data_IF_503084846252
#
_entry.id   IF_503084846252
#
_cell.length_a   1.000
_cell.length_b   1.000
_cell.length_c   1.000
_cell.angle_alpha   90.00
_cell.angle_beta   90.00
_cell.angle_gamma   90.00
#
_symmetry.space_group_name_H-M   'P 1'
#
loop_
_entity.id
_entity.type
_entity.pdbx_description
1 polymer ?
#
# COMPACT_ATOMS: atom_id res chain seq x y z
N UNK A 1 -3.04 -40.59 44.39
CA UNK A 1 -3.29 -39.07 43.95
C UNK A 1 -1.46 -39.10 43.36
N UNK A 2 -1.18 -38.57 41.90
CA UNK A 2 -2.14 -37.99 41.16
C UNK A 2 -1.79 -37.16 39.49
N UNK A 3 -0.68 -38.72 39.01
CA UNK A 3 -0.09 -38.49 38.10
C UNK A 3 -0.81 -38.23 36.75
N UNK A 4 -2.30 -38.84 36.56
CA UNK A 4 -3.27 -39.11 36.06
C UNK A 4 -4.13 -37.96 35.79
N UNK A 5 -4.38 -37.34 36.50
CA UNK A 5 -4.93 -35.76 37.08
C UNK A 5 -3.91 -34.59 36.51
N UNK A 6 -3.18 -34.75 36.64
CA UNK A 6 -1.78 -33.94 36.04
C UNK A 6 -1.34 -34.09 34.24
N UNK A 7 -2.17 -35.00 33.67
CA UNK A 7 -2.11 -34.88 32.25
C UNK A 7 -3.75 -34.22 31.88
N UNK A 8 -4.56 -34.88 32.81
CA UNK A 8 -5.72 -34.31 32.16
C UNK A 8 -6.20 -32.66 32.47
N UNK A 9 -4.85 -32.33 33.52
CA UNK A 9 -5.50 -30.93 33.67
C UNK A 9 -4.49 -29.97 32.77
N UNK A 10 -3.44 -30.39 32.49
CA UNK A 10 -2.62 -29.73 31.33
C UNK A 10 -3.59 -30.02 29.82
N UNK A 11 -4.38 -31.08 29.60
CA UNK A 11 -5.42 -31.19 28.39
C UNK A 11 -6.47 -30.34 28.95
N UNK A 12 -7.10 -30.25 30.05
CA UNK A 12 -8.21 -29.29 29.53
C UNK A 12 -7.47 -27.90 29.92
N UNK A 13 -6.07 -27.35 29.96
CA UNK A 13 -6.22 -25.93 29.65
C UNK A 13 -5.07 -25.58 28.90
N UNK A 14 -5.08 -26.71 27.58
CA UNK A 14 -4.82 -26.67 26.14
C UNK A 14 -5.93 -26.50 25.53
N UNK A 15 -6.96 -27.35 25.82
CA UNK A 15 -8.62 -27.39 25.30
C UNK A 15 -8.85 -25.83 25.51
N UNK A 16 -9.00 -25.49 26.72
CA UNK A 16 -9.16 -24.44 27.10
C UNK A 16 -8.65 -23.05 26.46
N UNK A 17 -7.45 -23.29 25.51
CA UNK A 17 -7.08 -22.13 24.83
C UNK A 17 -7.40 -22.28 23.43
N UNK A 18 -8.06 -23.43 22.94
CA UNK A 18 -9.13 -23.48 21.99
C UNK A 18 -10.64 -22.94 22.08
N UNK A 19 -10.82 -22.58 23.12
CA UNK A 19 -12.06 -21.81 23.37
C UNK A 19 -12.33 -20.54 24.25
N UNK A 20 -10.65 -19.80 24.38
CA UNK A 20 -10.92 -19.01 25.04
C UNK A 20 -9.49 -17.99 23.97
N UNK A 21 -10.67 -16.63 23.34
CA UNK A 21 -9.41 -15.59 23.19
C UNK A 21 -8.81 -15.97 21.91
N UNK A 22 -7.79 -16.70 22.08
CA UNK A 22 -6.87 -16.58 20.85
C UNK A 22 -6.79 -16.62 19.46
N UNK A 23 -8.04 -16.32 18.80
CA UNK A 23 -8.89 -15.98 17.55
C UNK A 23 -8.06 -14.54 17.22
N UNK A 24 -8.34 -13.53 19.01
CA UNK A 24 -8.06 -12.02 18.37
C UNK A 24 -6.96 -11.90 18.48
N UNK A 25 -5.77 -12.69 19.20
CA UNK A 25 -4.55 -12.56 18.79
C UNK A 25 -3.85 -13.05 17.73
N UNK A 26 -4.46 -14.26 17.10
CA UNK A 26 -3.63 -14.63 15.79
C UNK A 26 -4.34 -13.69 14.77
N UNK A 27 -5.47 -13.61 14.66
CA UNK A 27 -6.26 -12.68 13.68
C UNK A 27 -5.38 -11.32 14.13
N UNK A 28 -4.82 -10.63 15.08
CA UNK A 28 -3.79 -9.16 15.23
C UNK A 28 -2.71 -9.49 14.23
N UNK A 29 -2.17 -10.68 14.30
CA UNK A 29 -1.01 -11.32 14.11
C UNK A 29 -0.68 -11.49 12.91
N UNK A 30 -1.65 -12.07 11.94
CA UNK A 30 -2.18 -12.41 11.00
C UNK A 30 -2.25 -10.54 10.15
N UNK A 31 -3.09 -9.83 10.31
CA UNK A 31 -3.39 -8.43 10.11
C UNK A 31 -1.96 -7.84 10.23
N UNK A 32 -1.01 -7.79 11.28
CA UNK A 32 -0.18 -7.24 11.50
C UNK A 32 0.99 -7.92 10.06
N UNK A 33 0.83 -9.62 9.88
CA UNK A 33 1.49 -9.81 8.62
C UNK A 33 1.32 -9.38 7.41
N UNK A 34 0.10 -9.17 7.47
CA UNK A 34 -0.42 -8.46 5.84
C UNK A 34 -0.08 -6.77 6.34
N UNK A 35 0.06 -6.28 7.09
CA UNK A 35 0.58 -4.90 6.99
C UNK A 35 1.77 -4.71 6.66
N UNK A 36 2.56 -5.71 7.24
CA UNK A 36 4.39 -6.05 7.11
C UNK A 36 4.36 -6.40 5.58
N UNK A 37 3.80 -6.94 4.81
CA UNK A 37 4.25 -7.28 3.68
C UNK A 37 3.77 -6.07 3.02
N UNK A 38 5.39 -6.05 1.96
CA UNK A 38 5.51 -5.26 1.59
C UNK A 38 5.20 -4.87 -0.46
N UNK A 39 4.88 -3.67 -0.78
CA UNK A 39 4.62 -3.66 -2.43
C UNK A 39 5.49 -3.17 -2.94
N UNK A 40 6.31 -3.83 -4.14
CA UNK A 40 7.41 -3.23 -4.53
C UNK A 40 7.46 -2.47 -4.92
N UNK A 41 8.79 -1.59 -4.49
CA UNK A 41 9.30 -0.21 -5.38
C UNK A 41 9.19 -0.19 -7.08
N UNK A 42 9.25 -0.95 -7.53
CA UNK A 42 9.71 -0.63 -8.65
C UNK A 42 7.74 0.01 -9.47
N UNK A 43 6.69 -0.84 -9.08
CA UNK A 43 5.47 -0.47 -9.96
C UNK A 43 5.28 0.96 -9.33
N UNK A 44 5.97 1.79 -8.32
CA UNK A 44 5.74 2.68 -7.98
C UNK A 44 6.69 3.90 -8.84
N UNK A 45 7.70 3.61 -9.12
CA UNK A 45 8.65 4.77 -10.34
C UNK A 45 8.07 4.64 -11.57
N UNK A 46 7.44 3.16 -12.07
CA UNK A 46 6.84 3.30 -13.36
C UNK A 46 5.46 4.10 -13.60
N UNK A 47 4.89 4.41 -12.22
CA UNK A 47 3.63 5.26 -12.30
C UNK A 47 3.91 6.90 -12.17
N UNK A 48 4.94 6.65 -11.26
CA UNK A 48 5.11 8.38 -11.48
C UNK A 48 5.34 9.00 -12.10
N UNK A 49 6.97 8.60 -13.33
CA UNK A 49 6.76 8.26 -14.64
C UNK A 49 5.94 8.50 -15.46
N UNK A 50 4.80 7.51 -15.26
CA UNK A 50 3.84 7.83 -16.28
C UNK A 50 2.64 8.79 -16.24
N UNK A 51 2.80 9.43 -14.42
CA UNK A 51 1.64 10.60 -14.75
C UNK A 51 2.49 11.94 -14.81
N UNK A 52 3.92 12.28 -14.92
CA UNK A 52 4.65 13.13 -15.75
C UNK A 52 4.50 13.17 -16.95
N UNK A 53 4.70 12.14 -17.56
CA UNK A 53 4.53 12.03 -19.46
C UNK A 53 2.73 12.61 -19.39
N UNK A 54 2.26 11.71 -18.51
CA UNK A 54 0.58 12.09 -19.12
C UNK A 54 0.69 14.17 -18.77
N UNK A 55 0.91 14.07 -18.22
CA UNK A 55 0.39 15.59 -17.39
C UNK A 55 1.26 16.58 -18.38
N UNK A 56 2.44 16.13 -18.60
CA UNK A 56 2.97 16.89 -20.34
C UNK A 56 2.17 17.05 -21.35
N UNK A 57 1.61 15.39 -21.88
CA UNK A 57 1.12 15.33 -22.85
C UNK A 57 -0.21 16.22 -22.80
N UNK A 58 -0.97 16.21 -21.55
CA UNK A 58 -1.97 17.12 -21.55
C UNK A 58 -1.70 18.44 -21.64
N UNK A 59 -0.86 19.32 -20.94
CA UNK A 59 -0.01 20.32 -21.61
C UNK A 59 0.16 20.66 -22.65
N UNK A 60 0.81 19.54 -23.46
CA UNK A 60 1.06 19.97 -24.74
C UNK A 60 -0.72 19.88 -26.12
N UNK A 61 -1.41 19.43 -25.79
CA UNK A 61 -2.93 19.39 -25.74
C UNK A 61 -3.82 20.23 -25.43
N UNK A 62 -3.46 20.72 -24.26
CA UNK A 62 -3.80 22.35 -23.23
C UNK A 62 -3.17 23.39 -24.66
N UNK A 63 -2.10 23.33 -25.32
CA UNK A 63 -1.24 24.56 -26.29
C UNK A 63 -1.51 24.77 -27.80
N UNK A 64 -2.32 23.73 -28.27
CA UNK A 64 -2.37 23.08 -29.37
C UNK A 64 -3.76 22.97 -29.35
N UNK A 65 -4.66 22.87 -28.59
CA UNK A 65 -6.60 22.99 -28.79
C UNK A 65 -6.68 24.16 -29.55
N UNK A 66 -6.96 23.78 -30.59
CA UNK A 66 -7.71 25.43 -31.04
C UNK A 66 -9.12 24.86 -31.44
N UNK A 67 -10.35 24.32 -30.69
CA UNK A 67 -11.46 23.86 -31.30
C UNK A 67 -11.85 24.00 -29.70
N UNK A 68 -13.24 24.77 -29.00
CA UNK A 68 -13.93 24.54 -27.68
C UNK A 68 -14.57 23.25 -27.76
N UNK A 69 -14.71 22.62 -28.99
CA UNK A 69 -15.22 20.95 -28.35
C UNK A 69 -14.58 20.32 -27.51
N UNK A 70 -13.35 20.39 -27.41
CA UNK A 70 -12.07 19.90 -27.20
C UNK A 70 -11.61 19.94 -25.54
N UNK A 71 -12.14 21.47 -25.58
CA UNK A 71 -12.68 22.51 -24.06
C UNK A 71 -13.44 21.42 -23.07
N UNK A 72 -14.52 20.82 -23.59
CA UNK A 72 -15.21 19.63 -22.96
C UNK A 72 -15.19 18.89 -22.50
N UNK A 73 -13.79 18.20 -23.03
CA UNK A 73 -13.21 16.52 -22.41
C UNK A 73 -12.17 17.08 -21.57
N UNK A 74 -11.70 18.48 -21.54
CA UNK A 74 -10.50 18.87 -20.91
C UNK A 74 -10.57 18.87 -19.21
N UNK A 75 -11.33 19.27 -18.35
CA UNK A 75 -11.60 19.47 -17.25
C UNK A 75 -11.32 18.08 -16.63
N UNK A 76 -12.31 17.11 -17.18
CA UNK A 76 -12.54 15.75 -16.89
C UNK A 76 -10.90 14.58 -17.30
N UNK A 77 -10.71 15.06 -18.17
CA UNK A 77 -8.92 14.90 -18.29
C UNK A 77 -8.18 15.05 -17.21
N UNK A 78 -8.29 16.43 -17.29
CA UNK A 78 -7.26 17.29 -15.72
C UNK A 78 -7.93 16.55 -13.93
N UNK A 79 -9.05 16.33 -14.11
CA UNK A 79 -9.42 15.66 -12.91
C UNK A 79 -8.73 14.48 -12.54
N UNK A 80 -8.89 13.67 -13.57
CA UNK A 80 -8.18 12.21 -13.51
C UNK A 80 -7.12 12.20 -14.05
N UNK A 81 -6.23 13.15 -13.85
CA UNK A 81 -4.81 13.58 -13.95
C UNK A 81 -4.72 13.86 -12.86
N UNK A 82 -5.30 14.59 -11.89
CA UNK A 82 -5.03 15.02 -10.78
C UNK A 82 -5.19 14.33 -9.60
N UNK A 83 -6.39 12.94 -9.52
CA UNK A 83 -6.40 12.24 -9.06
C UNK A 83 -5.49 10.93 -8.77
N UNK A 84 -4.81 11.02 -10.16
CA UNK A 84 -3.82 9.95 -10.57
C UNK A 84 -2.84 10.67 -9.48
N UNK A 85 -2.62 11.79 -9.24
CA UNK A 85 -1.28 12.29 -8.67
C UNK A 85 -1.93 11.67 -7.00
N UNK A 86 -2.44 12.48 -6.87
CA UNK A 86 -2.98 12.50 -5.59
C UNK A 86 -2.62 10.49 -4.59
N UNK A 87 -3.23 10.12 -5.42
CA UNK A 87 -3.34 8.37 -5.04
C UNK A 87 -2.22 7.95 -5.39
N UNK A 88 -0.86 8.44 -6.16
CA UNK A 88 0.48 8.14 -6.27
C UNK A 88 1.27 8.61 -5.07
N UNK A 89 0.92 10.05 -4.43
CA UNK A 89 1.66 11.21 -3.76
C UNK A 89 1.20 10.30 -2.26
N UNK A 90 0.22 9.94 -2.31
CA UNK A 90 -0.38 8.73 -0.84
C UNK A 90 0.79 7.52 -1.06
N UNK A 91 0.43 6.78 -1.72
CA UNK A 91 1.02 5.75 -1.96
C UNK A 91 2.40 5.66 -1.86
N UNK A 92 3.00 6.60 -2.79
CA UNK A 92 4.52 7.38 -2.30
C UNK A 92 5.06 7.10 -0.74
N UNK A 93 4.42 7.94 0.03
CA UNK A 93 4.43 8.49 1.26
C UNK A 93 4.05 6.68 2.23
N UNK A 94 2.93 6.33 1.78
CA UNK A 94 2.78 5.16 2.77
C UNK A 94 4.10 3.80 2.65
N UNK A 95 4.72 3.91 1.39
CA UNK A 95 5.66 2.97 1.17
C UNK A 95 7.16 3.50 1.24
N UNK A 96 7.39 5.13 1.31
CA UNK A 96 8.37 5.69 2.12
C UNK A 96 8.40 5.62 3.64
N UNK A 97 7.38 5.48 4.28
CA UNK A 97 7.04 5.75 5.57
C UNK A 97 6.96 4.20 6.15
N UNK A 98 6.81 2.90 5.92
CA UNK A 98 6.36 1.77 5.61
C UNK A 98 8.25 1.09 5.45
N UNK A 99 8.88 1.70 4.09
CA UNK A 99 10.50 0.61 4.25
C UNK A 99 10.96 1.75 3.97
N UNK A 100 11.09 3.44 4.47
CA UNK A 100 11.96 3.95 4.75
C UNK A 100 13.23 3.73 5.74
N UNK A 101 12.76 3.03 6.56
CA UNK A 101 13.21 2.08 7.55
C UNK A 101 14.77 1.92 7.42
N UNK A 102 14.26 0.52 6.10
CA UNK A 102 15.47 -0.80 5.69
C UNK A 102 16.32 0.42 4.84
N UNK A 103 16.98 0.97 4.80
CA UNK A 103 18.09 1.75 4.34
C UNK A 103 17.35 2.32 3.23
N UNK A 104 18.69 2.90 2.43
CA UNK A 104 18.79 2.87 1.27
C UNK A 104 18.36 2.82 0.30
N UNK A 105 18.09 1.39 -0.26
CA UNK A 105 17.35 1.16 -1.04
C UNK A 105 15.67 0.86 -1.28
N UNK A 106 14.97 0.64 -0.03
CA UNK A 106 13.39 1.05 -0.03
C UNK A 106 12.57 1.18 -1.07
N UNK A 107 13.06 2.48 -1.25
CA UNK A 107 12.18 3.64 -2.00
C UNK A 107 12.71 3.36 -3.65
N UNK A 108 13.27 2.82 -3.87
CA UNK A 108 13.50 2.75 -5.49
C UNK A 108 14.94 3.24 -5.90
N UNK A 109 15.87 2.74 -6.48
CA UNK A 109 17.71 3.57 -6.83
C UNK A 109 17.38 4.54 -7.68
N UNK A 110 15.83 5.86 -7.62
CA UNK A 110 15.71 6.71 -8.44
C UNK A 110 15.68 7.61 -7.37
N UNK A 111 15.52 7.98 -6.31
CA UNK A 111 15.53 8.41 -4.74
C UNK A 111 17.35 8.51 -4.15
N UNK A 112 18.34 8.24 -5.27
CA UNK A 112 19.28 7.95 -4.90
C UNK A 112 19.72 8.84 -5.90
N UNK A 113 20.21 10.36 -5.12
CA UNK A 113 21.01 11.82 -6.02
C UNK A 113 21.57 12.23 -4.83
#
# INVERSE_FOLDING_TARGET
MDRTQLISNVRSNLAGLGRGSLGVPVLLLAMLAMMTLPIPPFLLDVLFTFNIALSIVVLLVCVYALRPLDFAVFPTILLVATLLRLALNVASTRVVLLHGHDGHGAAGKVIQA
#
